data_IF_947267909047
#
_entry.id   IF_947267909047
#
_cell.length_a   1.000
_cell.length_b   1.000
_cell.length_c   1.000
_cell.angle_alpha   90.00
_cell.angle_beta   90.00
_cell.angle_gamma   90.00
#
_symmetry.space_group_name_H-M   'P 1'
#
loop_
_entity.id
_entity.type
_entity.pdbx_description
1 polymer ?
#
# COMPACT_ATOMS: atom_id res chain seq x y z
N UNK A 1 -4.29 -36.99 -19.12
CA UNK A 1 -4.47 -35.65 -20.67
C UNK A 1 -3.71 -36.37 -21.73
N UNK A 2 -4.27 -36.60 -22.72
CA UNK A 2 -3.08 -36.43 -24.19
C UNK A 2 -2.31 -36.03 -24.08
N UNK A 3 -1.15 -36.43 -24.83
CA UNK A 3 0.17 -35.66 -24.76
C UNK A 3 0.05 -34.17 -26.15
N UNK A 4 -0.76 -34.26 -26.93
CA UNK A 4 -1.46 -33.20 -27.53
C UNK A 4 -2.14 -32.38 -27.49
N UNK A 5 -2.71 -32.29 -26.35
CA UNK A 5 -3.78 -31.37 -26.02
C UNK A 5 -4.19 -29.91 -26.35
N UNK A 6 -2.49 -29.74 -25.69
CA UNK A 6 -2.28 -28.30 -26.16
C UNK A 6 -2.29 -27.68 -27.42
N UNK A 7 -1.98 -28.60 -28.30
CA UNK A 7 -1.82 -28.15 -29.80
C UNK A 7 -3.33 -28.30 -30.40
N UNK A 8 -4.62 -28.80 -30.13
CA UNK A 8 -5.45 -28.56 -30.20
C UNK A 8 -6.02 -27.27 -29.54
N UNK A 9 -5.81 -26.77 -28.13
CA UNK A 9 -5.82 -25.44 -27.28
C UNK A 9 -5.37 -23.99 -28.06
N UNK A 10 -3.97 -24.33 -29.00
CA UNK A 10 -3.49 -23.59 -29.64
C UNK A 10 -4.42 -23.29 -31.05
N UNK A 11 -4.45 -24.32 -31.59
CA UNK A 11 -5.31 -24.40 -33.03
C UNK A 11 -6.30 -23.54 -33.00
N UNK A 12 -7.26 -23.87 -31.64
CA UNK A 12 -8.50 -23.47 -31.47
C UNK A 12 -8.61 -21.19 -31.27
N UNK A 13 -7.23 -21.13 -30.56
CA UNK A 13 -6.81 -19.51 -30.33
C UNK A 13 -6.59 -18.89 -31.27
N UNK A 14 -6.15 -19.72 -32.23
CA UNK A 14 -5.47 -19.10 -33.21
C UNK A 14 -6.48 -19.01 -34.71
N UNK A 15 -7.34 -19.40 -34.19
CA UNK A 15 -9.06 -19.90 -35.15
C UNK A 15 -8.39 -20.45 -36.60
N UNK A 16 -7.47 -21.23 -36.70
CA UNK A 16 -7.25 -21.48 -37.64
C UNK A 16 -7.65 -22.99 -38.08
N UNK A 17 -7.99 -23.56 -39.01
CA UNK A 17 -8.40 -25.29 -39.31
C UNK A 17 -7.25 -26.01 -39.95
N UNK A 18 -7.84 -27.09 -39.34
CA UNK A 18 -6.64 -28.22 -39.45
C UNK A 18 -5.81 -28.64 -41.11
N UNK A 19 -6.41 -27.89 -41.70
CA UNK A 19 -6.13 -28.41 -43.29
C UNK A 19 -4.76 -26.54 -43.29
N UNK A 20 -5.05 -25.96 -43.01
CA UNK A 20 -4.06 -24.40 -42.74
C UNK A 20 -3.06 -24.94 -42.03
N UNK A 21 -3.09 -25.34 -40.91
CA UNK A 21 -2.08 -26.17 -39.88
C UNK A 21 -1.28 -26.85 -40.51
N UNK A 22 -1.92 -28.00 -41.28
CA UNK A 22 -1.12 -28.73 -41.58
C UNK A 22 0.09 -28.57 -42.98
N UNK A 23 -0.86 -27.76 -43.81
CA UNK A 23 -0.22 -27.18 -44.71
C UNK A 23 0.90 -26.05 -44.23
N UNK A 24 0.90 -25.48 -43.62
CA UNK A 24 1.71 -24.68 -42.88
C UNK A 24 3.00 -25.06 -42.40
N UNK A 25 3.12 -26.12 -41.67
CA UNK A 25 3.41 -26.77 -41.27
C UNK A 25 4.34 -28.52 -41.88
N UNK A 26 4.35 -28.35 -43.00
CA UNK A 26 4.50 -29.16 -44.22
C UNK A 26 4.34 -30.74 -43.81
N UNK A 27 2.79 -31.11 -42.97
CA UNK A 27 2.25 -32.36 -43.00
C UNK A 27 0.97 -32.29 -43.79
N UNK A 28 0.72 -33.49 -43.71
CA UNK A 28 -0.68 -34.07 -44.06
C UNK A 28 -2.25 -33.98 -43.34
N UNK A 29 -3.24 -33.31 -43.85
CA UNK A 29 -4.06 -33.53 -42.56
C UNK A 29 -4.42 -34.40 -41.52
N UNK A 30 -3.99 -36.14 -41.96
CA UNK A 30 -4.37 -36.97 -41.43
C UNK A 30 -3.35 -37.36 -40.41
N UNK A 31 -1.66 -37.18 -40.85
CA UNK A 31 -0.58 -36.82 -39.99
C UNK A 31 -0.89 -36.21 -38.37
N UNK A 32 -1.56 -34.97 -38.84
CA UNK A 32 -1.89 -34.26 -37.89
C UNK A 32 -3.03 -34.38 -36.97
N UNK A 33 -4.25 -35.29 -37.83
CA UNK A 33 -5.20 -35.64 -36.92
C UNK A 33 -4.86 -36.70 -36.17
N UNK A 34 -3.81 -37.69 -36.39
CA UNK A 34 -3.58 -39.02 -35.97
C UNK A 34 -2.65 -38.58 -35.01
N UNK A 35 -1.84 -37.07 -35.02
CA UNK A 35 -0.32 -36.49 -33.85
C UNK A 35 -1.37 -36.17 -32.65
N UNK A 36 -2.75 -35.13 -33.02
CA UNK A 36 -3.79 -34.83 -31.82
C UNK A 36 -4.56 -35.62 -31.12
N UNK A 37 -4.18 -37.27 -31.68
CA UNK A 37 -5.15 -37.79 -30.77
C UNK A 37 -4.31 -39.05 -30.26
N UNK A 38 -3.03 -38.66 -30.16
CA UNK A 38 -1.89 -39.41 -29.61
C UNK A 38 -1.62 -41.11 -30.11
N UNK A 39 -1.97 -40.97 -31.51
CA UNK A 39 -2.11 -42.42 -32.05
C UNK A 39 -0.59 -42.38 -32.72
N UNK A 40 0.33 -41.22 -32.54
CA UNK A 40 1.55 -41.57 -33.25
C UNK A 40 2.61 -41.73 -32.08
N UNK A 41 3.29 -42.57 -31.95
CA UNK A 41 4.43 -43.05 -30.65
C UNK A 41 5.35 -42.34 -30.66
N UNK A 42 6.07 -42.19 -31.86
CA UNK A 42 7.39 -41.36 -32.30
C UNK A 42 7.08 -40.28 -33.26
N UNK A 43 6.15 -39.04 -33.16
CA UNK A 43 6.40 -37.58 -33.86
C UNK A 43 8.10 -37.64 -34.44
N UNK A 44 7.87 -36.68 -35.43
CA UNK A 44 9.04 -36.14 -36.38
C UNK A 44 9.44 -34.64 -35.22
N UNK A 45 10.98 -34.59 -34.64
CA UNK A 45 10.98 -33.47 -34.34
C UNK A 45 11.03 -32.28 -35.42
N UNK A 46 11.64 -32.68 -36.36
CA UNK A 46 10.95 -31.48 -37.76
C UNK A 46 9.81 -30.92 -37.77
N UNK A 47 9.06 -31.78 -37.83
CA UNK A 47 7.34 -31.78 -37.79
C UNK A 47 6.62 -31.36 -36.69
N UNK A 48 7.01 -31.20 -35.62
CA UNK A 48 6.72 -30.48 -34.06
C UNK A 48 7.38 -29.50 -34.36
N UNK A 49 8.82 -28.98 -34.39
CA UNK A 49 9.42 -28.00 -34.61
C UNK A 49 8.43 -27.11 -35.46
N UNK A 50 8.09 -27.17 -36.67
CA UNK A 50 7.37 -26.44 -37.72
C UNK A 50 6.07 -26.39 -37.43
N UNK A 51 5.33 -26.95 -36.44
CA UNK A 51 3.88 -26.75 -35.88
C UNK A 51 3.74 -25.94 -34.76
N UNK A 52 5.13 -25.89 -34.06
CA UNK A 52 5.44 -25.35 -33.04
C UNK A 52 5.73 -23.82 -33.21
N UNK A 53 6.34 -23.37 -34.50
CA UNK A 53 6.35 -22.11 -35.12
C UNK A 53 5.67 -21.70 -35.71
N UNK A 54 4.43 -22.59 -36.26
CA UNK A 54 3.25 -22.07 -37.09
C UNK A 54 2.05 -21.55 -35.75
N UNK A 55 2.26 -22.40 -34.46
CA UNK A 55 1.15 -22.00 -33.49
C UNK A 55 1.84 -20.86 -32.83
N UNK A 56 3.05 -20.18 -32.44
CA UNK A 56 3.83 -19.07 -31.96
C UNK A 56 3.90 -20.01 -30.75
N UNK A 57 4.32 -21.61 -30.43
CA UNK A 57 4.66 -22.33 -29.47
C UNK A 57 6.40 -21.68 -29.25
N UNK A 58 6.69 -22.15 -28.06
CA UNK A 58 8.44 -22.54 -27.57
C UNK A 58 8.20 -24.43 -27.93
N UNK A 59 9.66 -24.48 -28.35
CA UNK A 59 10.07 -25.87 -28.90
C UNK A 59 11.61 -25.66 -28.55
N UNK A 60 12.22 -26.91 -27.68
CA UNK A 60 11.53 -27.85 -26.98
C UNK A 60 10.01 -27.38 -26.07
N UNK A 61 9.45 -27.81 -26.15
CA UNK A 61 7.92 -27.53 -25.20
C UNK A 61 8.46 -27.99 -23.75
N UNK A 62 8.74 -27.24 -22.58
CA UNK A 62 9.59 -27.13 -21.35
C UNK A 62 7.86 -26.88 -21.01
N UNK A 63 7.83 -27.68 -20.25
CA UNK A 63 6.08 -27.77 -19.14
C UNK A 63 7.00 -26.96 -17.72
N UNK A 64 6.26 -25.86 -17.92
CA UNK A 64 6.00 -24.60 -16.48
C UNK A 64 5.98 -24.96 -15.88
N UNK A 65 6.68 -25.46 -14.68
CA UNK A 65 6.18 -25.40 -13.38
C UNK A 65 5.32 -23.73 -12.68
N UNK A 66 4.39 -24.58 -12.48
CA UNK A 66 3.64 -23.39 -11.97
C UNK A 66 3.38 -23.64 -10.23
N UNK A 67 3.44 -22.59 -9.58
CA UNK A 67 3.04 -22.15 -8.19
C UNK A 67 1.68 -21.72 -7.81
N UNK A 68 1.68 -21.71 -7.04
CA UNK A 68 0.28 -20.54 -5.92
C UNK A 68 0.65 -20.62 -4.70
N UNK A 69 0.45 -19.18 -4.36
CA UNK A 69 0.28 -18.97 -2.86
C UNK A 69 -0.80 -17.79 -2.54
N UNK A 70 -1.78 -18.40 -1.70
CA UNK A 70 -3.09 -17.60 -1.12
C UNK A 70 -2.52 -16.81 0.33
N UNK A 71 -3.26 -15.48 0.05
CA UNK A 71 -3.14 -14.92 1.03
C UNK A 71 -3.85 -13.62 1.17
N UNK A 72 -4.10 -13.06 2.86
CA UNK A 72 -5.17 -12.39 3.21
C UNK A 72 -4.55 -10.59 2.94
N UNK A 73 -2.44 -10.62 3.34
CA UNK A 73 -1.89 -9.88 2.69
C UNK A 73 -2.10 -8.60 3.46
N UNK A 74 -2.65 -8.57 4.91
CA UNK A 74 -3.32 -7.24 5.75
C UNK A 74 -2.88 -7.12 7.09
N UNK A 75 -1.54 -6.55 6.99
CA UNK A 75 -0.98 -6.22 5.71
C UNK A 75 0.11 -7.13 5.28
N UNK A 76 0.55 -6.90 4.30
CA UNK A 76 1.91 -7.66 3.44
C UNK A 76 2.79 -6.84 4.06
N UNK A 77 3.81 -7.90 4.48
CA UNK A 77 5.18 -8.28 5.47
C UNK A 77 6.31 -8.57 4.99
N UNK A 78 7.26 -9.07 5.56
CA UNK A 78 8.76 -9.47 4.84
C UNK A 78 8.69 -10.66 4.95
N UNK A 79 7.47 -11.45 6.28
CA UNK A 79 7.49 -13.01 6.25
C UNK A 79 6.94 -13.26 4.70
N UNK A 80 6.01 -12.67 4.23
CA UNK A 80 5.19 -13.13 2.89
C UNK A 80 6.05 -12.44 1.95
N UNK A 81 6.75 -11.77 2.11
CA UNK A 81 8.11 -11.43 0.82
C UNK A 81 8.66 -12.18 1.03
N UNK A 82 9.35 -13.08 2.00
CA UNK A 82 9.93 -14.25 1.69
C UNK A 82 9.63 -15.35 1.20
N UNK A 83 8.53 -15.92 1.66
CA UNK A 83 7.58 -16.53 1.11
C UNK A 83 7.35 -16.82 -0.53
N UNK A 84 6.88 -15.58 -0.55
CA UNK A 84 7.05 -15.23 -2.21
C UNK A 84 8.32 -15.28 -2.88
N UNK A 85 8.94 -14.80 -2.59
CA UNK A 85 10.96 -14.66 -2.92
C UNK A 85 11.20 -16.65 -3.28
N UNK A 86 11.17 -16.77 -2.20
CA UNK A 86 11.23 -18.24 -2.21
C UNK A 86 10.39 -19.30 -3.06
N UNK A 87 9.07 -19.14 -3.11
CA UNK A 87 8.48 -19.43 -4.19
C UNK A 87 8.63 -19.32 -5.88
N UNK A 88 9.07 -18.30 -6.19
CA UNK A 88 9.09 -17.98 -7.35
C UNK A 88 10.34 -18.20 -7.75
N UNK A 89 11.49 -18.37 -6.79
CA UNK A 89 12.84 -19.04 -7.08
C UNK A 89 12.57 -20.43 -7.84
N UNK A 90 11.38 -21.16 -7.41
CA UNK A 90 11.61 -22.62 -7.22
C UNK A 90 10.38 -23.19 -8.70
N UNK A 91 9.80 -22.04 -8.85
CA UNK A 91 9.02 -22.01 -10.32
C UNK A 91 8.93 -21.20 -11.43
N UNK A 92 8.55 -21.49 -12.93
CA UNK A 92 8.52 -20.83 -13.79
C UNK A 92 7.70 -19.37 -13.61
N UNK A 93 6.44 -19.80 -13.14
CA UNK A 93 5.06 -19.29 -13.37
C UNK A 93 5.03 -19.49 -11.81
N UNK A 94 5.01 -17.92 -11.04
CA UNK A 94 3.55 -17.64 -9.64
C UNK A 94 2.95 -16.90 -9.87
N UNK A 95 1.61 -17.62 -9.36
CA UNK A 95 -0.02 -16.51 -8.92
C UNK A 95 -0.20 -16.85 -7.77
N UNK A 96 -0.24 -15.65 -7.06
CA UNK A 96 -0.28 -14.88 -5.91
C UNK A 96 -1.74 -14.43 -5.63
N UNK A 97 -2.74 -15.47 -5.18
CA UNK A 97 -4.21 -14.95 -4.80
C UNK A 97 -4.39 -14.42 -3.28
N UNK A 98 -4.87 -13.03 -3.79
CA UNK A 98 -4.75 -12.01 -2.72
C UNK A 98 -6.75 -12.21 -2.10
N UNK A 99 -6.91 -12.75 -1.24
CA UNK A 99 -8.16 -13.35 -0.75
C UNK A 99 -8.44 -12.02 0.42
N UNK A 100 -9.76 -11.72 -0.32
CA UNK A 100 -10.81 -10.79 0.67
C UNK A 100 -12.06 -10.72 1.01
N UNK A 101 -12.78 -10.19 2.18
CA UNK A 101 -13.69 -10.76 2.57
C UNK A 101 -14.34 -9.24 2.93
N UNK A 102 -15.00 -8.50 2.75
CA UNK A 102 -15.35 -6.87 3.36
C UNK A 102 -15.52 -6.93 4.90
N UNK A 103 -16.76 -7.80 5.13
CA UNK A 103 -17.07 -7.78 6.36
C UNK A 103 -15.72 -8.13 7.44
N UNK A 104 -15.27 -9.52 7.28
CA UNK A 104 -13.88 -9.54 8.21
C UNK A 104 -12.89 -8.79 7.56
N UNK A 105 -12.24 -7.58 6.59
CA UNK A 105 -11.47 -6.93 6.05
C UNK A 105 -11.47 -5.76 7.27
N UNK A 106 -13.14 -5.71 7.27
CA UNK A 106 -13.63 -4.64 7.78
C UNK A 106 -13.09 -4.78 9.68
N UNK A 107 -13.44 -5.69 9.94
CA UNK A 107 -13.24 -6.19 11.82
C UNK A 107 -11.73 -6.00 11.53
N UNK A 108 -11.40 -6.65 10.78
CA UNK A 108 -9.68 -6.81 11.34
C UNK A 108 -9.39 -5.12 11.25
N UNK A 109 -9.55 -4.22 10.35
CA UNK A 109 -9.17 -2.97 10.30
C UNK A 109 -10.02 -2.44 11.97
N UNK A 110 -10.98 -2.15 12.23
CA UNK A 110 -11.66 -1.64 13.46
C UNK A 110 -10.79 -2.26 14.71
N UNK A 111 -10.40 -3.28 14.68
CA UNK A 111 -9.48 -4.28 15.92
C UNK A 111 -7.92 -4.25 15.49
N UNK A 112 -7.56 -2.94 14.80
CA UNK A 112 -6.11 -2.64 14.96
C UNK A 112 -5.19 -1.68 14.88
N UNK A 113 -4.31 -0.96 14.54
CA UNK A 113 -3.63 0.50 14.98
C UNK A 113 -3.49 1.03 13.33
N UNK A 114 -4.11 0.77 12.77
CA UNK A 114 -3.86 1.02 11.06
C UNK A 114 -4.39 2.75 11.41
N UNK A 115 -3.84 3.97 10.33
CA UNK A 115 -4.65 4.94 10.35
C UNK A 115 -5.64 5.24 9.43
N UNK A 116 -5.53 4.23 8.59
CA UNK A 116 -6.73 4.39 7.36
C UNK A 116 -6.80 2.57 6.89
N UNK A 117 -8.75 1.99 6.67
CA UNK A 117 -8.24 0.95 6.12
C UNK A 117 -7.54 0.87 4.76
N UNK A 118 -6.88 -0.23 4.30
CA UNK A 118 -6.26 -0.81 3.12
C UNK A 118 -8.15 -1.59 2.01
N UNK A 119 -7.96 -0.69 1.09
CA UNK A 119 -8.86 -1.15 0.42
C UNK A 119 -8.11 -2.89 -0.54
N UNK A 120 -9.23 -3.02 -0.98
CA UNK A 120 -8.39 -4.64 -1.92
C UNK A 120 -7.55 -3.84 -3.31
N UNK A 121 -7.87 -2.68 -3.85
CA UNK A 121 -6.96 -1.86 -4.85
C UNK A 121 -5.82 -1.64 -3.93
N UNK A 122 -5.88 -1.05 -2.77
CA UNK A 122 -4.09 -1.28 -1.89
C UNK A 122 -3.31 -2.08 -1.84
N UNK A 123 -3.98 -2.81 -1.33
CA UNK A 123 -3.31 -4.40 -1.09
C UNK A 123 -3.03 -5.29 -2.56
N UNK A 124 -3.63 -4.91 -3.79
CA UNK A 124 -3.15 -5.52 -4.52
C UNK A 124 -1.95 -4.53 -5.49
N UNK A 125 -2.50 -2.88 -5.02
CA UNK A 125 -1.11 -2.14 -5.25
C UNK A 125 0.48 -2.63 -4.33
N UNK A 126 0.36 -2.92 -3.06
CA UNK A 126 1.62 -3.21 -2.47
C UNK A 126 2.08 -4.38 -3.05
N UNK A 127 1.73 -5.47 -3.40
CA UNK A 127 2.04 -6.75 -3.87
C UNK A 127 2.50 -6.45 -5.38
N UNK A 128 1.50 -5.74 -6.38
CA UNK A 128 2.49 -5.47 -7.76
C UNK A 128 3.40 -4.50 -7.29
N UNK A 129 3.56 -3.32 -6.34
CA UNK A 129 4.62 -2.31 -6.16
C UNK A 129 5.67 -3.32 -5.81
N UNK A 130 5.55 -4.24 -4.97
CA UNK A 130 7.04 -5.09 -3.87
C UNK A 130 7.58 -5.72 -5.32
N UNK A 131 6.47 -6.52 -6.48
CA UNK A 131 7.11 -7.38 -7.08
C UNK A 131 6.97 -6.77 -8.53
N UNK A 132 7.23 -5.98 -8.72
CA UNK A 132 7.08 -4.82 -10.25
C UNK A 132 8.23 -5.68 -10.87
N UNK A 133 9.55 -6.25 -10.51
CA UNK A 133 10.54 -6.36 -10.91
C UNK A 133 10.32 -8.08 -11.88
N UNK A 134 9.56 -8.85 -10.71
CA UNK A 134 9.26 -9.94 -10.91
C UNK A 134 7.93 -10.17 -12.01
N UNK A 135 9.04 -11.01 -13.41
CA UNK A 135 7.74 -11.18 -14.48
C UNK A 135 7.19 -12.04 -14.62
N UNK A 136 7.67 -13.26 -14.33
CA UNK A 136 6.91 -14.66 -13.82
C UNK A 136 5.69 -14.67 -12.60
N UNK A 137 5.53 -13.24 -11.82
CA UNK A 137 4.82 -13.30 -10.76
C UNK A 137 3.24 -12.57 -10.97
N UNK A 138 2.57 -13.20 -11.37
CA UNK A 138 1.20 -13.26 -11.24
C UNK A 138 -0.41 -12.82 -10.18
N UNK A 139 -0.39 -11.64 -9.85
CA UNK A 139 -1.35 -10.95 -8.66
C UNK A 139 -2.64 -11.10 -9.08
N UNK A 140 -3.53 -12.02 -8.02
CA UNK A 140 -5.08 -11.61 -8.62
C UNK A 140 -5.58 -11.76 -7.65
N UNK A 141 -6.94 -11.14 -7.48
CA UNK A 141 -7.59 -11.10 -6.38
C UNK A 141 -8.88 -12.09 -6.21
N UNK A 142 -9.24 -12.44 -5.15
CA UNK A 142 -10.42 -13.42 -5.02
C UNK A 142 -11.50 -13.37 -3.89
N UNK A 143 -12.16 -13.42 -4.31
CA UNK A 143 -13.56 -12.68 -3.26
C UNK A 143 -13.86 -13.97 -2.02
N UNK A 144 -14.25 -14.21 -1.03
CA UNK A 144 -14.51 -15.24 -0.18
C UNK A 144 -15.88 -14.94 0.40
N UNK A 145 -16.56 -13.85 0.24
CA UNK A 145 -17.96 -12.99 1.14
C UNK A 145 -18.81 -14.70 0.89
N UNK A 146 -19.45 -14.79 1.77
CA UNK A 146 -20.05 -15.44 2.02
C UNK A 146 -19.59 -17.19 2.42
N UNK A 147 -18.49 -17.27 2.37
CA UNK A 147 -17.86 -18.19 2.51
C UNK A 147 -17.43 -18.52 4.47
N UNK A 148 -17.87 -19.62 5.35
CA UNK A 148 -17.43 -19.88 6.87
C UNK A 148 -15.93 -19.49 6.26
N UNK A 149 -15.62 -18.79 7.26
CA UNK A 149 -14.58 -17.90 8.05
C UNK A 149 -13.81 -19.25 8.86
N UNK A 150 -12.44 -19.48 8.32
CA UNK A 150 -11.11 -20.65 8.78
C UNK A 150 -11.87 -20.55 10.40
N UNK A 151 -11.12 -21.67 11.18
CA UNK A 151 -10.80 -23.08 10.04
C UNK A 151 -12.10 -23.53 9.37
N UNK A 152 -13.26 -23.34 9.09
CA UNK A 152 -14.22 -23.77 8.70
C UNK A 152 -14.30 -23.57 7.17
N UNK A 153 -15.29 -23.62 6.40
CA UNK A 153 -15.97 -23.42 4.63
C UNK A 153 -14.71 -24.08 4.07
N UNK A 154 -13.45 -24.76 4.50
CA UNK A 154 -12.49 -25.49 3.30
C UNK A 154 -13.09 -25.91 2.02
N UNK A 155 -14.20 -26.61 2.16
CA UNK A 155 -14.94 -27.28 1.13
C UNK A 155 -15.82 -26.39 0.18
N UNK A 156 -16.45 -25.23 0.22
CA UNK A 156 -16.92 -24.09 -0.22
C UNK A 156 -15.83 -23.07 -1.32
N UNK A 157 -15.17 -23.11 -0.20
CA UNK A 157 -13.42 -22.46 -0.67
C UNK A 157 -12.79 -23.16 -1.66
N UNK A 158 -12.27 -24.12 -1.50
CA UNK A 158 -11.65 -24.62 -2.25
C UNK A 158 -12.51 -24.87 -3.83
N UNK A 159 -13.94 -25.22 -3.83
CA UNK A 159 -14.47 -25.04 -4.73
C UNK A 159 -14.31 -23.82 -5.89
N UNK A 160 -14.44 -22.88 -5.27
CA UNK A 160 -14.69 -21.54 -5.53
C UNK A 160 -13.22 -21.25 -6.00
N UNK A 161 -11.79 -21.40 -5.19
CA UNK A 161 -11.05 -21.30 -6.06
C UNK A 161 -10.60 -22.28 -7.20
N UNK A 162 -10.70 -23.51 -7.43
CA UNK A 162 -10.69 -24.60 -8.26
C UNK A 162 -11.63 -23.73 -9.63
N UNK A 163 -12.37 -23.45 -9.41
CA UNK A 163 -13.33 -22.72 -10.92
C UNK A 163 -12.40 -21.74 -11.07
N UNK A 164 -11.93 -20.51 -10.28
CA UNK A 164 -11.26 -19.50 -10.18
C UNK A 164 -10.28 -19.83 -11.30
N UNK A 165 -9.25 -20.63 -10.69
CA UNK A 165 -8.02 -20.88 -11.43
C UNK A 165 -8.21 -21.75 -12.78
N UNK A 166 -9.40 -22.77 -13.10
CA UNK A 166 -9.72 -22.96 -14.04
C UNK A 166 -10.16 -21.72 -15.20
N UNK A 167 -11.08 -21.04 -14.38
CA UNK A 167 -11.59 -19.49 -15.19
C UNK A 167 -10.02 -18.76 -15.85
N UNK A 168 -9.29 -18.74 -14.84
CA UNK A 168 -8.10 -18.13 -15.34
C UNK A 168 -6.64 -18.99 -16.07
N UNK A 169 -7.24 -20.12 -16.35
CA UNK A 169 -6.18 -21.29 -17.19
C UNK A 169 -5.10 -21.41 -16.05
N UNK A 170 -4.82 -21.34 -14.91
CA UNK A 170 -4.36 -21.66 -13.67
C UNK A 170 -4.05 -23.15 -13.32
N UNK A 171 -3.18 -23.64 -13.80
CA UNK A 171 -2.92 -25.30 -13.32
C UNK A 171 -1.48 -25.40 -12.75
N UNK A 172 -1.20 -24.83 -11.35
CA UNK A 172 -0.61 -25.48 -10.38
C UNK A 172 0.42 -27.04 -9.61
N UNK A 173 1.02 -27.02 -9.89
CA UNK A 173 2.32 -28.22 -9.86
C UNK A 173 2.33 -28.06 -8.38
N UNK A 174 2.17 -26.89 -7.58
CA UNK A 174 2.53 -26.85 -5.97
C UNK A 174 1.77 -25.60 -5.09
N UNK A 175 1.17 -25.66 -3.78
CA UNK A 175 0.72 -24.76 -3.29
C UNK A 175 1.77 -24.56 -2.19
N UNK A 176 2.35 -23.37 -2.51
CA UNK A 176 3.55 -22.91 -1.13
C UNK A 176 2.63 -21.68 -0.18
N UNK A 177 3.23 -22.54 1.45
CA UNK A 177 2.38 -21.62 2.24
C UNK A 177 3.74 -21.73 3.63
N UNK A 178 3.42 -21.10 4.88
CA UNK A 178 3.70 -21.27 5.98
C UNK A 178 3.43 -21.64 6.98
N UNK A 179 1.82 -22.19 6.77
CA UNK A 179 1.08 -22.65 7.40
C UNK A 179 0.88 -24.37 7.18
N UNK A 180 1.81 -24.94 8.62
CA UNK A 180 1.66 -26.69 8.56
C UNK A 180 0.19 -27.06 8.67
N UNK A 181 -0.67 -26.18 9.17
CA UNK A 181 -1.99 -26.83 10.28
C UNK A 181 -2.50 -26.76 8.34
N UNK A 182 -2.58 -26.44 7.38
CA UNK A 182 -3.21 -26.17 5.80
C UNK A 182 -2.70 -26.92 5.32
N UNK A 183 -1.69 -27.73 5.25
CA UNK A 183 -1.09 -28.46 4.42
C UNK A 183 -1.92 -29.70 4.28
N UNK A 184 -2.53 -30.89 5.12
CA UNK A 184 -3.47 -31.14 4.63
C UNK A 184 -4.64 -31.02 4.16
N UNK A 185 -4.92 -29.90 4.52
CA UNK A 185 -6.42 -29.62 3.94
C UNK A 185 -6.40 -28.97 2.36
N UNK A 186 -5.08 -28.90 1.98
CA UNK A 186 -4.74 -28.17 0.40
C UNK A 186 -4.60 -29.57 -0.19
N UNK A 187 -3.81 -30.45 0.49
CA UNK A 187 -3.46 -31.99 -0.10
C UNK A 187 -5.23 -32.71 -0.53
N UNK A 188 -5.53 -33.00 0.34
CA UNK A 188 -7.07 -33.14 0.37
C UNK A 188 -8.28 -32.67 -0.62
N UNK A 189 -8.41 -31.18 -0.31
CA UNK A 189 -9.28 -30.78 -1.40
C UNK A 189 -8.61 -30.45 -2.78
N UNK A 190 -7.20 -30.22 -3.35
CA UNK A 190 -6.82 -30.46 -4.46
C UNK A 190 -5.73 -31.05 -5.32
N UNK A 191 -5.48 -32.00 -4.55
CA UNK A 191 -4.82 -32.70 -4.68
C UNK A 191 -3.45 -32.71 -5.43
N UNK A 192 -2.76 -31.67 -4.79
CA UNK A 192 -1.98 -30.70 -4.99
C UNK A 192 -0.51 -30.51 -3.44
N UNK A 193 0.70 -30.89 -3.72
CA UNK A 193 1.42 -30.86 -3.14
C UNK A 193 1.50 -30.00 -2.85
N UNK A 194 1.70 -29.11 -1.44
CA UNK A 194 2.13 -28.12 -0.46
C UNK A 194 3.91 -28.50 -0.48
N UNK A 195 4.36 -27.01 -0.48
CA UNK A 195 5.75 -27.02 -0.07
C UNK A 195 5.68 -25.93 1.33
N UNK A 196 6.17 -26.24 1.94
CA UNK A 196 5.90 -25.50 3.40
C UNK A 196 7.25 -24.61 3.16
N UNK A 197 7.19 -23.26 3.54
CA UNK A 197 8.22 -22.48 3.64
C UNK A 197 8.37 -21.83 5.15
N UNK A 198 9.71 -21.84 5.81
CA UNK A 198 9.79 -21.42 7.14
C UNK A 198 8.12 -21.94 8.26
N UNK A 199 8.19 -23.06 8.52
CA UNK A 199 6.83 -23.20 9.04
C UNK A 199 6.72 -22.69 10.44
N UNK A 200 8.41 -22.89 10.95
CA UNK A 200 8.45 -22.61 12.18
C UNK A 200 8.88 -20.94 12.90
N UNK A 201 8.91 -20.02 11.74
CA UNK A 201 8.93 -18.60 11.79
C UNK A 201 10.02 -18.54 12.27
N UNK A 202 11.40 -19.42 11.93
CA UNK A 202 12.75 -19.12 12.17
C UNK A 202 13.81 -18.08 12.02
N UNK A 203 13.37 -17.71 10.73
CA UNK A 203 14.15 -16.42 10.11
C UNK A 203 12.92 -15.29 10.15
N UNK A 204 11.55 -15.51 9.73
CA UNK A 204 11.02 -14.27 9.66
C UNK A 204 9.85 -14.53 10.99
N UNK A 205 9.98 -14.31 11.73
CA UNK A 205 9.38 -14.43 13.20
C UNK A 205 8.25 -13.15 13.48
N UNK A 206 7.33 -13.04 12.56
CA UNK A 206 6.26 -12.27 12.05
C UNK A 206 4.73 -12.90 11.59
N UNK A 207 3.24 -12.25 11.92
CA UNK A 207 2.31 -11.94 11.67
C UNK A 207 1.96 -10.78 11.25
N UNK A 208 0.54 -10.96 10.20
CA UNK A 208 0.02 -9.69 10.05
C UNK A 208 -1.05 -9.49 11.48
N UNK A 209 -1.37 -10.02 11.98
CA UNK A 209 -1.74 -9.61 13.66
C UNK A 209 -0.95 -8.97 14.70
N UNK A 210 0.40 -9.94 14.59
CA UNK A 210 1.47 -9.13 15.35
C UNK A 210 1.91 -7.06 14.69
N UNK A 211 1.60 -7.02 13.78
CA UNK A 211 1.66 -5.70 12.85
C UNK A 211 0.66 -5.04 13.02
N UNK A 212 -0.47 -5.54 12.84
CA UNK A 212 -1.93 -4.75 13.29
C UNK A 212 -2.15 -4.07 14.54
N UNK A 213 -1.69 -5.18 15.79
CA UNK A 213 -1.75 -4.82 17.26
C UNK A 213 -0.48 -3.84 17.84
N UNK A 214 0.75 -3.89 16.86
CA UNK A 214 1.46 -3.32 17.67
C UNK A 214 3.14 -3.23 16.01
N UNK A 215 2.17 -1.65 15.44
CA UNK A 215 2.91 -1.79 14.41
C UNK A 215 4.64 -1.13 14.71
N UNK A 216 4.51 -0.56 15.00
CA UNK A 216 6.05 0.33 15.88
C UNK A 216 6.80 -0.19 16.59
N UNK A 217 6.54 -1.51 16.88
CA UNK A 217 7.54 -2.54 17.56
C UNK A 217 7.86 -3.56 16.36
N UNK A 218 7.00 -4.05 15.23
CA UNK A 218 7.46 -4.39 14.33
C UNK A 218 7.72 -3.26 12.89
N UNK A 219 7.95 -2.29 13.02
CA UNK A 219 8.08 -1.86 12.43
C UNK A 219 8.99 -2.16 10.97
N UNK A 220 10.32 -2.83 11.24
CA UNK A 220 11.49 -3.19 10.29
C UNK A 220 10.51 -4.66 9.26
N UNK A 221 9.29 -5.29 9.92
CA UNK A 221 9.23 -5.86 9.17
C UNK A 221 7.74 -5.52 8.03
N UNK A 222 7.60 -4.62 8.08
CA UNK A 222 6.85 -3.20 7.23
C UNK A 222 6.90 -2.89 6.17
N UNK A 223 7.04 -3.34 4.65
CA UNK A 223 7.39 -2.77 3.58
C UNK A 223 7.39 -1.29 3.50
N UNK A 224 7.82 -0.59 2.75
CA UNK A 224 7.28 0.75 1.94
C UNK A 224 6.04 0.76 1.99
N UNK A 225 5.90 0.30 1.03
CA UNK A 225 4.58 0.55 0.90
C UNK A 225 3.09 0.55 1.36
N UNK A 226 3.22 -0.13 2.46
CA UNK A 226 2.91 -0.59 3.69
C UNK A 226 2.66 0.61 4.44
N UNK A 227 4.04 0.81 5.12
CA UNK A 227 4.25 2.01 6.01
C UNK A 227 3.09 3.18 6.05
N UNK A 228 2.66 3.59 4.77
CA UNK A 228 1.58 5.04 4.92
C UNK A 228 0.61 4.63 6.06
N UNK A 229 0.16 3.32 6.10
CA UNK A 229 -1.30 2.82 6.72
C UNK A 229 -0.51 2.87 8.50
N UNK A 230 0.14 2.66 9.08
CA UNK A 230 0.82 2.93 9.90
C UNK A 230 1.29 4.03 10.53
N UNK A 231 1.91 5.04 9.47
CA UNK A 231 2.19 6.38 10.40
C UNK A 231 1.31 7.21 10.30
N UNK A 232 2.00 8.11 11.70
CA UNK A 232 1.17 9.08 12.39
C UNK A 232 1.66 10.37 11.42
N UNK A 233 1.02 11.21 11.65
CA UNK A 233 0.83 12.80 11.17
C UNK A 233 0.86 13.88 11.92
N UNK A 234 1.70 14.67 12.35
CA UNK A 234 2.15 16.18 13.36
C UNK A 234 1.96 17.33 12.00
N UNK A 235 0.83 17.87 12.34
CA UNK A 235 1.05 18.95 11.63
C UNK A 235 1.47 20.65 12.51
N UNK A 236 2.31 21.07 12.49
CA UNK A 236 2.81 22.41 13.27
C UNK A 236 2.31 23.57 12.22
N UNK A 237 1.11 24.51 12.96
CA UNK A 237 0.50 25.58 12.52
C UNK A 237 1.22 26.65 13.84
N UNK A 238 1.04 27.66 12.87
CA UNK A 238 1.32 29.39 13.39
C UNK A 238 1.44 30.41 12.36
N UNK A 239 1.95 31.47 13.06
CA UNK A 239 1.82 32.68 11.96
C UNK A 239 3.36 33.01 11.37
N UNK A 240 3.38 33.66 10.59
CA UNK A 240 4.79 33.92 9.44
C UNK A 240 5.88 33.88 10.83
N UNK A 241 6.97 33.23 10.91
CA UNK A 241 8.51 33.48 11.80
C UNK A 241 8.13 32.86 12.71
N UNK A 242 7.41 31.91 13.18
CA UNK A 242 7.42 31.78 14.68
C UNK A 242 8.26 30.62 15.35
N UNK A 243 8.86 29.93 14.17
CA UNK A 243 9.94 29.26 14.34
C UNK A 243 9.82 27.90 14.00
N UNK A 244 8.29 27.96 12.97
CA UNK A 244 8.09 26.47 12.77
C UNK A 244 8.41 25.45 11.89
N UNK A 245 9.58 25.71 11.09
CA UNK A 245 10.13 25.21 10.17
C UNK A 245 11.33 24.53 10.84
N UNK A 246 11.90 25.60 11.88
CA UNK A 246 12.96 25.10 12.63
C UNK A 246 12.58 23.95 13.47
N UNK A 247 11.29 23.89 14.12
CA UNK A 247 10.85 23.38 14.94
C UNK A 247 10.60 21.50 14.35
N UNK A 248 10.10 21.78 13.10
CA UNK A 248 9.47 20.63 12.54
C UNK A 248 10.92 19.73 12.47
N UNK A 249 12.17 20.63 11.39
CA UNK A 249 13.26 19.90 11.49
C UNK A 249 13.67 19.71 12.95
N UNK A 250 14.14 19.97 14.15
CA UNK A 250 14.57 19.92 14.97
C UNK A 250 13.36 17.91 15.21
N UNK A 251 12.09 18.11 15.26
CA UNK A 251 11.47 17.12 15.73
C UNK A 251 12.03 15.76 14.39
N UNK A 252 11.73 16.13 13.26
CA UNK A 252 12.37 15.29 12.30
C UNK A 252 13.61 14.20 12.94
N UNK A 253 14.30 15.33 12.92
CA UNK A 253 15.99 14.61 13.40
C UNK A 253 15.67 13.72 14.99
N UNK A 254 15.10 14.50 16.05
CA UNK A 254 14.95 13.30 16.79
C UNK A 254 14.20 12.46 16.80
N UNK A 255 13.38 12.23 16.22
CA UNK A 255 12.30 10.91 16.11
C UNK A 255 12.96 9.78 14.69
N UNK A 256 14.32 10.64 14.44
CA UNK A 256 14.87 9.86 13.08
C UNK A 256 14.32 9.81 12.03
N UNK A 257 13.10 10.70 11.39
CA UNK A 257 11.85 10.21 10.40
C UNK A 257 12.51 11.85 9.96
N UNK A 258 11.16 11.97 8.65
CA UNK A 258 10.88 12.78 7.73
C UNK A 258 10.10 13.64 7.58
N UNK A 259 10.23 15.07 7.07
CA UNK A 259 9.34 16.03 7.64
C UNK A 259 9.15 16.53 6.08
N UNK A 260 7.59 16.65 6.15
CA UNK A 260 7.24 18.09 4.89
C UNK A 260 7.31 19.19 4.82
N UNK A 261 8.19 19.94 4.00
CA UNK A 261 8.52 21.39 4.32
C UNK A 261 7.34 22.34 3.73
N UNK A 262 6.90 23.46 3.95
CA UNK A 262 6.34 24.27 3.50
C UNK A 262 6.42 24.63 2.05
N UNK A 263 5.24 24.32 1.36
CA UNK A 263 6.01 24.56 0.17
C UNK A 263 5.65 25.72 -0.81
N UNK A 264 4.64 26.74 -0.44
CA UNK A 264 5.01 28.01 -0.53
C UNK A 264 5.64 28.87 -0.50
N UNK A 265 6.41 28.48 0.46
CA UNK A 265 8.08 29.00 0.42
C UNK A 265 9.07 28.60 -0.87
N UNK A 266 8.65 27.55 -1.67
CA UNK A 266 9.65 27.01 -2.40
C UNK A 266 9.04 27.21 -4.21
N UNK A 267 7.05 27.63 -3.74
CA UNK A 267 6.88 28.04 -5.02
C UNK A 267 7.27 29.67 -5.21
N UNK A 268 7.12 30.30 -3.78
CA UNK A 268 7.45 31.88 -4.23
C UNK A 268 8.58 32.05 -4.79
N UNK A 269 9.94 31.47 -4.28
CA UNK A 269 11.03 31.25 -4.51
C UNK A 269 11.58 30.90 -5.84
N UNK A 270 10.50 29.75 -6.67
CA UNK A 270 11.09 29.45 -7.71
C UNK A 270 9.94 30.06 -9.06
N UNK A 271 9.24 30.13 -8.85
CA UNK A 271 7.97 30.60 -9.94
C UNK A 271 7.02 32.08 -9.60
N UNK A 272 7.61 32.83 -8.38
CA UNK A 272 7.35 33.98 -8.13
C UNK A 272 8.26 35.05 -8.00
N UNK A 273 9.91 34.41 -8.28
CA UNK A 273 11.24 35.16 -8.35
C UNK A 273 11.51 36.23 -6.91
N UNK A 274 10.90 35.24 -5.62
CA UNK A 274 11.32 35.51 -4.53
C UNK A 274 10.07 36.69 -3.46
N UNK A 275 9.26 36.90 -4.30
CA UNK A 275 8.57 38.26 -3.45
C UNK A 275 7.24 37.16 -3.33
N UNK A 276 6.35 37.77 -2.18
CA UNK A 276 4.79 37.45 -2.06
C UNK A 276 3.70 38.04 -2.37
N UNK A 277 4.57 39.40 -2.95
CA UNK A 277 3.38 40.76 -3.72
C UNK A 277 2.73 39.79 -4.89
N UNK A 278 3.77 39.04 -5.49
CA UNK A 278 3.51 37.99 -6.97
C UNK A 278 2.48 37.48 -6.83
N UNK A 279 2.15 36.72 -5.71
CA UNK A 279 1.47 35.62 -5.31
C UNK A 279 -0.20 35.97 -5.65
N UNK A 280 -0.82 34.95 -6.61
CA UNK A 280 -2.16 35.57 -6.91
C UNK A 280 -3.26 34.27 -6.44
N UNK A 281 -4.62 34.48 -6.22
CA UNK A 281 -4.90 33.86 -6.09
C UNK A 281 -5.32 32.05 -6.68
N UNK A 282 -4.82 32.49 -8.23
CA UNK A 282 -4.54 31.19 -9.02
C UNK A 282 -3.75 30.21 -8.90
N UNK A 283 -2.40 31.10 -7.83
CA UNK A 283 -1.66 29.80 -6.91
C UNK A 283 -1.66 28.73 -6.38
N UNK A 284 -2.82 29.09 -5.50
CA UNK A 284 -3.33 28.76 -4.04
C UNK A 284 -3.35 27.17 -4.24
N UNK A 285 -4.01 26.99 -5.27
CA UNK A 285 -4.34 25.37 -5.70
C UNK A 285 -3.17 24.29 -6.20
N UNK A 286 -2.13 25.31 -6.84
CA UNK A 286 -0.89 24.44 -7.14
C UNK A 286 0.27 24.83 -5.96
N UNK A 287 0.41 25.55 -5.03
CA UNK A 287 0.60 25.70 -3.76
C UNK A 287 0.33 24.12 -2.91
N UNK A 288 -1.48 24.00 -2.59
CA UNK A 288 -1.90 23.08 -2.13
C UNK A 288 -1.80 21.96 -3.25
N UNK A 289 -1.27 21.41 -3.77
CA UNK A 289 -1.08 20.22 -4.44
C UNK A 289 0.22 20.07 -4.44
N UNK A 290 1.25 20.83 -4.10
CA UNK A 290 2.94 21.28 -4.03
C UNK A 290 3.03 20.51 -2.49
N UNK A 291 2.19 20.86 -1.40
CA UNK A 291 1.85 20.40 -0.35
C UNK A 291 1.75 19.19 -0.14
N UNK A 292 0.17 19.00 -0.24
CA UNK A 292 0.10 17.31 -0.43
C UNK A 292 1.06 16.55 -1.03
N UNK A 293 1.76 16.76 -2.29
CA UNK A 293 3.18 15.98 -2.89
C UNK A 293 4.01 16.02 -1.68
N UNK A 294 4.36 16.81 -0.74
CA UNK A 294 5.43 16.71 0.28
C UNK A 294 4.95 15.67 1.02
N UNK A 295 3.44 15.85 1.82
CA UNK A 295 3.10 15.13 3.09
C UNK A 295 3.13 13.93 2.27
N UNK A 296 2.61 13.47 1.30
CA UNK A 296 2.87 11.88 0.71
C UNK A 296 3.72 11.33 0.81
N UNK A 297 5.31 12.33 0.03
CA UNK A 297 6.46 11.87 0.34
C UNK A 297 7.42 11.45 1.37
N UNK A 298 6.35 12.43 2.45
CA UNK A 298 6.94 11.98 4.04
C UNK A 298 6.55 11.49 4.59
N UNK A 299 5.55 10.78 4.71
CA UNK A 299 4.26 9.78 5.26
C UNK A 299 5.17 8.21 4.43
N UNK A 300 5.62 8.24 3.17
CA UNK A 300 5.66 7.24 2.52
C UNK A 300 7.27 6.56 2.93
N UNK A 301 8.10 7.70 3.55
CA UNK A 301 9.14 7.32 3.92
C UNK A 301 9.50 7.72 5.37
N UNK A 302 8.43 7.68 6.26
CA UNK A 302 8.26 8.26 7.85
C UNK A 302 8.86 7.16 8.56
N UNK A 303 9.40 7.21 9.88
CA UNK A 303 10.05 6.23 10.52
C UNK A 303 8.72 6.33 11.60
N UNK A 304 7.90 5.71 11.43
CA UNK A 304 6.51 5.53 12.32
C UNK A 304 5.87 7.38 12.61
N UNK A 305 6.38 8.45 12.50
CA UNK A 305 5.67 9.66 12.60
C UNK A 305 6.30 10.61 11.32
N UNK A 306 5.38 11.89 10.94
CA UNK A 306 5.67 12.48 9.63
C UNK A 306 5.68 13.72 10.01
N UNK A 307 6.22 15.09 10.61
CA UNK A 307 5.88 16.40 10.51
C UNK A 307 5.96 17.28 9.64
N UNK A 308 4.92 17.78 9.47
CA UNK A 308 4.41 18.84 8.18
C UNK A 308 4.38 19.98 8.70
N UNK A 309 5.48 20.60 8.29
CA UNK A 309 5.58 22.43 8.39
C UNK A 309 4.10 22.94 7.56
N UNK A 310 3.07 23.47 8.46
CA UNK A 310 2.45 23.78 7.78
C UNK A 310 0.93 22.80 7.27
N UNK A 311 -0.41 23.09 7.13
CA UNK A 311 -1.60 22.50 6.74
C UNK A 311 -2.36 23.09 5.51
N UNK A 312 -3.08 22.63 4.52
CA UNK A 312 -4.30 23.32 4.06
C UNK A 312 -5.01 23.85 4.56
N UNK A 313 -5.23 24.48 5.74
CA UNK A 313 -5.86 25.72 6.51
C UNK A 313 -4.95 26.31 6.50
N UNK A 314 -3.94 26.68 6.92
CA UNK A 314 -2.68 27.49 6.91
C UNK A 314 -2.56 28.20 5.14
N UNK A 315 -3.01 27.42 4.25
CA UNK A 315 -2.56 27.92 3.03
C UNK A 315 -4.20 28.39 2.46
N UNK A 316 -5.33 27.96 3.71
CA UNK A 316 -6.55 28.62 3.10
C UNK A 316 -6.13 30.11 3.52
N UNK A 317 -5.89 30.03 4.97
CA UNK A 317 -6.05 31.31 5.63
C UNK A 317 -4.78 32.79 5.33
N UNK A 318 -3.79 32.37 4.37
CA UNK A 318 -3.48 33.36 3.92
C UNK A 318 -4.47 33.52 2.62
N UNK A 319 -5.09 33.15 1.65
CA UNK A 319 -5.79 33.01 0.84
C UNK A 319 -7.06 33.64 1.01
N UNK A 320 -7.48 33.50 2.13
CA UNK A 320 -8.22 34.44 2.79
C UNK A 320 -8.20 35.76 2.95
N UNK A 321 -6.70 35.76 3.51
CA UNK A 321 -6.23 37.21 4.19
C UNK A 321 -6.19 38.06 3.32
N UNK A 322 -5.06 37.31 1.96
CA UNK A 322 -4.65 38.35 1.36
C UNK A 322 -5.33 38.62 -0.04
N UNK A 323 -6.20 37.70 -0.80
CA UNK A 323 -7.25 37.60 -1.80
C UNK A 323 -8.97 38.18 -1.40
N UNK A 324 -9.35 38.38 -0.12
CA UNK A 324 -10.48 38.23 0.31
C UNK A 324 -11.37 37.02 0.44
N UNK A 325 -10.74 36.11 0.06
CA UNK A 325 -12.17 34.87 -0.33
C UNK A 325 -11.37 34.01 -0.23
N UNK A 326 -12.19 32.61 -0.08
CA UNK A 326 -11.48 31.41 0.24
C UNK A 326 -11.55 30.16 -1.61
N UNK A 327 -10.76 29.74 -0.91
CA UNK A 327 -10.28 28.53 -2.74
C UNK A 327 -11.39 27.11 -2.35
N UNK A 328 -12.18 27.11 -3.05
CA UNK A 328 -12.93 25.70 -2.95
C UNK A 328 -12.16 24.60 -3.14
N UNK A 329 -10.77 24.59 -4.25
CA UNK A 329 -9.89 23.52 -4.42
C UNK A 329 -9.46 23.46 -2.65
N UNK A 330 -8.60 24.47 -2.22
CA UNK A 330 -8.18 24.22 -1.02
C UNK A 330 -8.53 23.60 0.25
N UNK A 331 -9.84 23.87 0.06
CA UNK A 331 -11.00 23.42 1.17
C UNK A 331 -11.39 22.05 0.74
N UNK A 332 -11.31 21.43 -0.57
CA UNK A 332 -11.46 19.92 -0.93
C UNK A 332 -9.95 19.13 0.00
N UNK A 333 -9.11 19.65 0.03
CA UNK A 333 -7.51 18.80 0.30
C UNK A 333 -7.64 19.39 1.93
N UNK A 334 -8.29 20.14 2.54
CA UNK A 334 -8.69 20.18 4.31
C UNK A 334 -9.74 19.18 4.49
N UNK A 335 -10.44 19.11 3.52
CA UNK A 335 -11.50 17.90 3.98
C UNK A 335 -10.87 16.34 4.00
N UNK A 336 -9.90 16.30 2.48
CA UNK A 336 -9.35 15.17 2.30
C UNK A 336 -7.66 15.08 3.17
N UNK A 337 -7.30 15.58 3.07
CA UNK A 337 -5.95 15.76 4.49
C UNK A 337 -6.34 16.08 5.94
N UNK A 338 -6.89 14.79 6.80
CA UNK A 338 -6.28 15.07 7.70
C UNK A 338 -5.37 14.70 8.83
N UNK A 339 -4.74 15.51 9.76
CA UNK A 339 -3.62 14.81 10.80
C UNK A 339 -4.04 14.17 12.09
N UNK A 340 -3.46 13.39 12.01
CA UNK A 340 -3.58 13.03 13.87
C UNK A 340 -3.13 13.45 14.90
N UNK A 341 -2.37 14.65 14.76
CA UNK A 341 -1.85 15.86 15.75
C UNK A 341 -1.96 17.27 15.26
N UNK A 342 -2.37 17.69 15.53
CA UNK A 342 -2.10 19.13 14.93
C UNK A 342 -1.49 20.51 16.41
N UNK A 343 -0.41 21.02 16.19
CA UNK A 343 -0.20 21.77 16.93
C UNK A 343 0.43 22.89 16.57
N UNK A 344 -0.28 24.11 17.27
CA UNK A 344 -0.92 25.22 16.82
C UNK A 344 -0.20 26.23 17.81
N UNK A 345 1.27 26.93 17.30
CA UNK A 345 1.88 27.96 18.25
C UNK A 345 1.58 28.58 18.08
N UNK A 346 1.63 29.47 19.54
CA UNK A 346 1.54 31.06 19.80
C UNK A 346 2.59 32.02 19.15
N UNK A 347 1.78 33.01 18.51
CA UNK A 347 2.93 33.88 17.73
C UNK A 347 3.40 35.21 19.04
N UNK A 348 3.81 34.59 20.09
CA UNK A 348 4.93 35.13 20.97
C UNK A 348 6.64 34.97 21.10
N UNK A 349 6.82 34.55 19.91
CA UNK A 349 8.36 34.83 20.14
C UNK A 349 8.92 35.77 19.34
N UNK A 350 10.08 35.99 19.30
CA UNK A 350 10.50 37.56 18.78
C UNK A 350 10.18 37.52 16.70
N UNK A 351 10.40 38.36 16.47
CA UNK A 351 10.42 38.36 15.18
C UNK A 351 11.67 38.20 14.37
N UNK A 352 11.99 37.37 13.30
CA UNK A 352 12.68 36.85 12.42
C UNK A 352 12.62 37.47 10.77
N UNK A 353 13.09 38.57 10.93
CA UNK A 353 13.06 38.61 9.07
C UNK A 353 13.72 37.77 8.08
N UNK A 354 12.91 37.02 7.50
CA UNK A 354 13.38 36.14 6.57
C UNK A 354 13.28 36.79 5.17
N UNK A 355 13.39 38.01 5.09
CA UNK A 355 12.96 38.77 3.88
C UNK A 355 12.19 38.66 2.77
N UNK A 356 10.88 37.82 2.96
CA UNK A 356 10.20 37.37 2.45
C UNK A 356 8.96 37.93 2.25
N UNK A 357 8.33 38.63 3.31
CA UNK A 357 7.35 38.42 4.23
C UNK A 357 6.45 40.11 4.70
N UNK A 358 5.31 40.47 4.37
CA UNK A 358 4.80 41.46 4.96
C UNK A 358 3.94 41.35 5.93
N UNK A 359 3.51 40.21 6.83
CA UNK A 359 2.51 40.40 8.04
C UNK A 359 3.48 40.73 9.29
N UNK A 360 4.86 41.50 9.43
CA UNK A 360 5.11 42.19 10.33
C UNK A 360 4.71 42.63 11.51
N UNK A 361 3.72 43.39 11.74
CA UNK A 361 3.08 43.60 12.86
C UNK A 361 2.49 43.28 14.19
N UNK A 362 2.57 43.36 15.40
CA UNK A 362 2.16 42.64 16.76
C UNK A 362 0.66 42.30 16.36
N UNK A 363 -0.24 43.19 15.68
CA UNK A 363 -2.02 43.12 15.11
C UNK A 363 -2.05 42.22 13.87
N UNK A 364 -1.32 42.51 12.87
CA UNK A 364 -1.42 41.49 12.07
C UNK A 364 -1.20 40.09 12.19
N UNK A 365 -0.09 40.09 12.91
CA UNK A 365 0.23 38.36 13.88
C UNK A 365 -1.14 37.86 14.47
N UNK A 366 -1.38 38.66 15.27
CA UNK A 366 -2.57 38.64 16.44
C UNK A 366 -3.84 38.44 15.45
N UNK A 367 -4.21 39.02 14.31
CA UNK A 367 -5.24 39.09 13.58
C UNK A 367 -5.13 37.67 12.48
N UNK A 368 -4.15 36.92 11.91
CA UNK A 368 -3.79 35.97 11.41
C UNK A 368 -3.94 34.50 12.48
N UNK A 369 -3.53 34.95 13.72
CA UNK A 369 -3.58 33.76 14.74
C UNK A 369 -5.40 33.43 14.91
N UNK A 370 -5.95 34.27 15.25
CA UNK A 370 -7.21 34.19 15.45
C UNK A 370 -8.15 33.94 14.05
N UNK A 371 -7.76 34.50 13.09
CA UNK A 371 -8.34 33.84 11.27
C UNK A 371 -7.92 32.16 11.49
N UNK A 372 -6.59 31.90 12.07
CA UNK A 372 -6.48 30.55 11.82
C UNK A 372 -6.99 29.51 13.13
N UNK A 373 -6.78 30.07 14.24
CA UNK A 373 -7.72 29.33 15.43
C UNK A 373 -9.62 29.30 14.68
N UNK A 374 -10.26 30.41 14.27
CA UNK A 374 -11.67 30.39 13.38
C UNK A 374 -11.89 29.00 12.33
N UNK A 375 -11.01 29.00 11.51
CA UNK A 375 -10.53 28.36 10.78
C UNK A 375 -10.93 26.75 10.79
N UNK A 376 -9.34 26.70 12.05
CA UNK A 376 -9.62 25.70 12.59
C UNK A 376 -10.88 24.48 13.01
N UNK A 377 -11.29 25.95 13.57
CA UNK A 377 -12.78 25.31 14.58
C UNK A 377 -13.80 25.49 13.96
N UNK A 378 -13.98 25.54 12.10
CA UNK A 378 -15.08 25.49 11.17
C UNK A 378 -14.65 24.97 10.53
N UNK A 379 -13.40 23.76 10.63
CA UNK A 379 -13.47 22.54 9.74
C UNK A 379 -13.36 21.23 10.63
N UNK A 380 -13.96 21.76 11.74
CA UNK A 380 -13.33 20.68 12.57
C UNK A 380 -12.56 19.72 12.71
N UNK A 381 -11.54 20.88 13.00
CA UNK A 381 -9.89 20.40 13.41
C UNK A 381 -9.65 20.27 15.11
N UNK A 382 -9.37 19.94 15.18
CA UNK A 382 -9.01 19.34 17.19
C UNK A 382 -7.38 19.88 16.50
N UNK A 383 -6.80 20.76 17.87
CA UNK A 383 -5.66 21.26 17.74
C UNK A 383 -5.07 21.15 19.25
N UNK A 384 -3.47 20.97 19.78
CA UNK A 384 -3.05 21.60 20.76
C UNK A 384 -2.45 22.85 20.63
N UNK A 385 -3.14 23.67 21.60
CA UNK A 385 -2.39 25.56 21.82
C UNK A 385 -1.23 25.02 22.63
N UNK A 386 -0.02 25.59 22.01
CA UNK A 386 1.49 25.61 22.97
C UNK A 386 2.01 27.22 22.91
N UNK A 387 1.59 27.47 24.44
CA UNK A 387 1.40 29.44 24.62
C UNK A 387 3.23 30.00 24.76
N UNK A 388 4.03 28.60 24.98
CA UNK A 388 5.44 29.13 25.88
C UNK A 388 6.26 30.24 24.89
N UNK A 389 6.36 31.18 25.40
CA UNK A 389 7.28 31.89 24.36
C UNK A 389 8.87 31.69 24.19
N UNK A 390 9.59 30.47 25.24
CA UNK A 390 10.94 29.90 25.56
C UNK A 390 10.76 28.91 23.72
N UNK A 391 11.57 29.18 23.28
CA UNK A 391 12.00 28.27 22.35
C UNK A 391 12.28 26.12 22.76
N UNK A 392 13.02 26.31 23.65
CA UNK A 392 13.03 24.62 24.28
C UNK A 392 12.22 24.76 25.17
N UNK A 393 11.47 25.22 25.76
CA UNK A 393 9.82 24.68 26.27
C UNK A 393 9.28 24.36 25.45
N UNK A 394 9.06 25.20 24.47
CA UNK A 394 7.84 24.42 23.28
C UNK A 394 8.23 23.44 22.44
N UNK A 395 9.59 23.28 22.51
CA UNK A 395 9.98 22.51 21.62
C UNK A 395 10.23 21.04 22.39
N UNK A 396 10.03 21.17 23.79
CA UNK A 396 10.02 19.91 24.90
C UNK A 396 8.63 19.65 24.73
N UNK A 397 7.12 20.54 24.97
CA UNK A 397 6.28 20.32 24.68
C UNK A 397 6.11 19.39 23.44
N UNK A 398 5.97 19.84 22.69
CA UNK A 398 5.86 19.07 21.23
C UNK A 398 6.53 18.05 21.24
N UNK A 399 7.84 17.32 21.56
CA UNK A 399 8.37 16.36 21.54
C UNK A 399 7.56 15.07 22.69
N UNK A 400 6.90 15.98 23.64
CA UNK A 400 6.13 15.33 25.01
C UNK A 400 4.52 14.85 24.32
N UNK A 401 4.13 15.55 23.73
CA UNK A 401 2.41 15.75 22.61
C UNK A 401 2.77 14.37 21.65
N UNK A 402 4.20 14.40 21.13
CA UNK A 402 4.25 13.11 19.64
C UNK A 402 5.01 11.59 20.42
N UNK A 403 5.31 11.69 21.79
CA UNK A 403 5.51 10.55 22.47
C UNK A 403 3.82 10.31 23.76
N UNK A 404 3.00 11.37 23.47
CA UNK A 404 2.08 10.85 23.44
C UNK A 404 0.76 10.16 23.20
N UNK A 405 1.17 10.86 21.76
CA UNK A 405 0.15 10.21 20.29
C UNK A 405 1.28 8.53 20.01
N UNK A 406 2.60 8.30 19.87
CA UNK A 406 2.80 7.20 19.34
C UNK A 406 2.61 6.38 20.89
N UNK A 407 2.56 6.43 22.15
CA UNK A 407 1.95 5.77 23.27
C UNK A 407 0.65 5.37 23.47
N UNK A 408 -0.34 6.04 22.54
CA UNK A 408 -1.76 5.99 22.80
C UNK A 408 -2.09 4.94 22.02
N UNK A 409 -1.43 4.96 20.99
CA UNK A 409 -1.50 3.80 20.13
C UNK A 409 -1.59 2.32 20.71
N UNK A 410 -0.26 2.51 21.86
CA UNK A 410 -0.08 0.87 22.21
C UNK A 410 -0.73 0.46 23.06
N UNK A 411 -1.97 1.76 24.09
CA UNK A 411 -2.94 1.44 24.91
C UNK A 411 -3.92 0.94 24.66
N UNK A 412 -4.35 1.67 23.24
CA UNK A 412 -5.48 1.42 22.89
C UNK A 412 -5.78 0.19 22.68
N UNK A 413 -5.12 -0.77 22.27
CA UNK A 413 -4.86 -2.30 21.89
C UNK A 413 -4.88 -3.15 23.15
N UNK A 414 -4.69 -2.82 24.39
CA UNK A 414 -4.48 -3.27 25.63
C UNK A 414 -4.81 -3.38 26.89
N UNK A 415 -6.61 -3.33 25.94
CA UNK A 415 -7.62 -3.17 26.81
C UNK A 415 -8.53 -4.91 26.11
N UNK A 416 -8.42 -5.29 27.11
CA UNK A 416 -8.82 -6.84 26.84
C UNK A 416 -10.28 -6.96 26.24
N UNK A 417 -10.79 -7.11 24.97
CA UNK A 417 -11.99 -7.87 24.63
C UNK A 417 -12.14 -8.96 25.19
N UNK A 418 -13.21 -8.88 26.20
CA UNK A 418 -13.29 -10.18 27.02
C UNK A 418 -14.08 -11.13 26.33
N UNK A 419 -13.86 -11.60 25.07
CA UNK A 419 -14.38 -11.93 24.12
C UNK A 419 -13.84 -12.77 22.65
N UNK A 420 -12.70 -12.53 23.04
CA UNK A 420 -11.70 -13.17 21.77
C UNK A 420 -10.83 -14.24 21.86
N UNK A 421 -10.23 -14.49 23.55
CA UNK A 421 -9.58 -15.20 23.45
C UNK A 421 -9.51 -16.98 23.47
N UNK A 422 -10.66 -16.68 22.96
CA UNK A 422 -11.27 -18.50 22.55
C UNK A 422 -10.98 -19.02 20.63
N UNK A 423 -11.22 -18.07 19.99
CA UNK A 423 -10.83 -18.36 18.35
C UNK A 423 -10.20 -17.56 17.48
N UNK A 424 -8.76 -17.39 17.55
CA UNK A 424 -7.85 -16.99 17.15
C UNK A 424 -6.67 -18.03 17.30
N UNK A 425 -6.72 -18.99 15.92
CA UNK A 425 -5.64 -20.29 15.68
C UNK A 425 -4.72 -18.54 15.04
N UNK A 426 -3.00 -18.72 15.44
CA UNK A 426 -2.38 -17.73 14.42
C UNK A 426 -2.59 -17.31 12.98
N UNK A 427 -2.95 -15.98 12.53
CA UNK A 427 -3.07 -16.02 11.17
C UNK A 427 -1.99 -15.17 11.03
#
# INVERSE_FOLDING_TARGET
MLQFDYLKTAIKQKGCTLQQVADASGMTKGYLSQLLNDKIKSPSAQKLEALHRYLELEFPRREKKVGVVFGKFYPLHTGHIYLIQRACSQVDELHIILCYDEPRDLELFENSSMSQQPTVSDRLRWLLQTFKYQKNIHIHSFDENGIEPYPHGWDVWSLGVKKFMNEKGIVPNFIYSSESQDAPHYREQFGIETILIDPERSFMNISGRQIRRDPFRYWDYIPTEVKPFFVRTVAILGGESSGKSTLVNKLANIFNTTSAWEYGRDYVFSHLGGDEMALQYSDYDKIALGQAQYVDFAVKYANKVAFIDTDFVTTQAFCKKYEGREHPFVQALIDEYRFDLVILLENNTPWVADGLRSLGSERDRKSFQNLLEQMLRSNNIEYVHVESADYDERFLRCVELVQQLLAADLQRLARPSLLSEAREGQL
#
